data_IF_622313145636
#
_entry.id   IF_622313145636
#
_cell.length_a   1.000
_cell.length_b   1.000
_cell.length_c   1.000
_cell.angle_alpha   90.00
_cell.angle_beta   90.00
_cell.angle_gamma   90.00
#
_symmetry.space_group_name_H-M   'P 1'
#
loop_
_entity.id
_entity.type
_entity.pdbx_description
1 polymer ?
#
# COMPACT_ATOMS: atom_id res chain seq x y z
N UNK A 1 -1.83 13.57 13.51
CA UNK A 1 -1.78 13.05 15.07
C UNK A 1 -2.39 11.28 15.53
N UNK A 2 -1.45 10.70 16.50
CA UNK A 2 -1.16 9.58 16.93
C UNK A 2 -2.27 9.14 17.46
N UNK A 3 -2.75 7.92 16.16
CA UNK A 3 -4.31 7.46 17.49
C UNK A 3 -4.08 6.24 17.80
N UNK A 4 -4.78 6.15 18.95
CA UNK A 4 -4.17 5.03 20.48
C UNK A 4 -5.83 3.76 19.54
N UNK A 5 -4.70 2.49 19.72
CA UNK A 5 -6.01 1.48 19.74
C UNK A 5 -5.70 0.38 20.31
N UNK A 6 -7.01 -0.58 20.79
CA UNK A 6 -6.71 -1.16 21.47
C UNK A 6 -6.83 -2.73 20.93
N UNK A 7 -5.70 -3.11 20.46
CA UNK A 7 -5.55 -5.07 20.09
C UNK A 7 -5.84 -5.76 21.44
N UNK A 8 -6.71 -6.73 21.03
CA UNK A 8 -7.22 -8.00 22.03
C UNK A 8 -5.85 -8.07 23.41
N UNK A 9 -4.50 -7.86 23.02
CA UNK A 9 -3.34 -8.48 23.80
C UNK A 9 -2.15 -7.28 23.99
N UNK A 10 -2.55 -6.36 22.71
CA UNK A 10 -1.38 -5.25 22.51
C UNK A 10 -1.91 -3.94 22.08
N UNK A 11 -1.51 -3.09 22.77
CA UNK A 11 -1.32 -1.22 22.00
C UNK A 11 -0.19 -1.25 21.27
N UNK A 12 -0.52 -0.51 20.00
CA UNK A 12 0.48 -0.49 19.09
C UNK A 12 0.43 0.59 18.67
N UNK A 13 1.74 1.59 19.14
CA UNK A 13 2.32 3.24 19.22
C UNK A 13 2.90 3.37 18.05
N UNK A 14 2.15 3.69 16.76
CA UNK A 14 3.33 3.97 15.85
C UNK A 14 2.68 4.82 14.73
N UNK A 15 3.32 4.78 14.05
CA UNK A 15 3.11 4.96 12.33
C UNK A 15 3.92 4.52 11.34
N UNK A 16 3.20 3.83 9.95
CA UNK A 16 3.90 3.62 8.51
C UNK A 16 3.99 4.58 7.90
N UNK A 17 5.29 3.96 7.17
CA UNK A 17 5.99 5.17 5.64
C UNK A 17 5.08 4.25 4.80
N UNK A 18 4.63 4.59 3.70
CA UNK A 18 4.69 4.21 2.41
C UNK A 18 5.35 4.62 1.49
N UNK A 19 5.79 4.05 0.17
CA UNK A 19 6.65 4.73 -0.40
C UNK A 19 6.45 4.11 -1.69
N UNK A 20 6.36 4.71 -2.93
CA UNK A 20 6.58 4.39 -4.05
C UNK A 20 7.80 5.13 -5.05
N UNK A 21 8.53 4.23 -5.25
CA UNK A 21 9.89 4.81 -5.88
C UNK A 21 9.56 3.71 -7.37
N UNK A 22 10.36 4.84 -8.22
CA UNK A 22 10.82 4.66 -9.83
C UNK A 22 11.80 3.84 -9.92
N UNK A 23 12.43 3.17 -10.91
CA UNK A 23 13.00 2.24 -11.04
C UNK A 23 14.77 3.06 -10.98
N UNK A 24 14.87 4.57 -11.33
CA UNK A 24 15.81 5.66 -11.32
C UNK A 24 15.56 5.63 -9.66
N UNK A 25 15.31 5.01 -8.50
CA UNK A 25 15.44 5.75 -7.20
C UNK A 25 14.82 6.32 -7.13
N UNK A 26 13.92 7.59 -7.84
CA UNK A 26 13.25 8.76 -7.42
C UNK A 26 12.02 7.99 -7.00
N UNK A 27 11.43 9.06 -5.70
CA UNK A 27 10.32 9.04 -5.28
C UNK A 27 9.35 9.89 -6.31
N UNK A 28 8.39 8.89 -6.34
CA UNK A 28 6.76 9.17 -6.83
C UNK A 28 5.97 9.50 -5.90
N UNK A 29 5.98 9.38 -4.52
CA UNK A 29 4.95 9.23 -3.90
C UNK A 29 4.85 8.47 -2.38
N UNK A 30 4.73 9.22 -1.34
CA UNK A 30 4.75 9.30 -0.10
C UNK A 30 3.59 9.08 0.59
N UNK A 31 2.99 8.32 1.24
CA UNK A 31 2.26 8.55 2.69
C UNK A 31 2.49 7.90 4.18
N UNK A 32 2.60 9.00 4.71
CA UNK A 32 2.13 8.19 6.12
C UNK A 32 1.29 7.74 6.83
N UNK A 33 1.01 6.56 7.14
CA UNK A 33 -0.42 6.51 8.30
C UNK A 33 0.07 5.71 9.57
N UNK A 34 -0.81 5.38 10.37
CA UNK A 34 -1.16 5.48 11.95
C UNK A 34 -0.99 3.95 11.07
N UNK A 35 0.07 3.27 12.68
CA UNK A 35 0.28 1.80 12.29
C UNK A 35 -0.70 0.52 12.28
N UNK A 36 -2.34 1.15 12.15
CA UNK A 36 -2.92 0.21 12.67
C UNK A 36 -3.96 0.01 10.79
N UNK A 37 -3.26 0.81 9.96
CA UNK A 37 -3.80 1.33 9.05
C UNK A 37 -3.39 0.05 7.84
N UNK A 38 -4.11 -1.02 7.36
CA UNK A 38 -4.44 -1.91 6.51
C UNK A 38 -3.67 -1.26 5.84
N UNK A 39 -2.55 -2.32 5.13
CA UNK A 39 -1.39 -1.25 4.12
C UNK A 39 -2.04 -1.39 2.60
N UNK A 40 -2.76 -2.00 2.22
CA UNK A 40 -3.62 -2.19 1.21
C UNK A 40 -4.19 -0.93 0.53
N UNK A 41 -5.39 0.28 1.86
CA UNK A 41 -5.52 0.67 1.96
C UNK A 41 -4.88 2.49 1.23
N UNK A 42 -3.69 2.65 1.73
CA UNK A 42 -2.43 3.85 1.22
C UNK A 42 -2.19 3.66 -0.39
N UNK A 43 -2.59 1.85 -1.07
CA UNK A 43 -1.72 2.43 -1.98
C UNK A 43 -2.58 2.47 -3.35
N UNK A 44 -3.88 1.92 -2.82
CA UNK A 44 -4.99 2.81 -4.13
C UNK A 44 -4.84 4.60 -3.98
N UNK A 45 -4.50 4.89 -3.08
CA UNK A 45 -4.84 6.33 -2.78
C UNK A 45 -3.33 7.03 -3.59
N UNK A 46 -2.40 6.27 -3.50
CA UNK A 46 -0.82 6.65 -3.63
C UNK A 46 -0.89 6.53 -5.23
N UNK A 47 -1.41 5.61 -6.12
CA UNK A 47 -1.23 4.92 -7.27
C UNK A 47 -2.22 6.15 -8.07
N UNK A 48 -2.92 7.29 -7.99
CA UNK A 48 -3.60 7.93 -8.67
C UNK A 48 -2.97 8.80 -9.86
N UNK A 49 -1.86 9.15 -10.04
CA UNK A 49 -0.72 9.97 -10.42
C UNK A 49 0.21 8.77 -11.57
N UNK A 50 -0.10 7.17 -10.99
CA UNK A 50 0.98 6.71 -11.95
C UNK A 50 -0.02 5.68 -12.68
N UNK A 51 1.01 5.33 -14.25
CA UNK A 51 0.71 4.61 -15.32
C UNK A 51 1.69 3.33 -15.26
N UNK A 52 1.40 2.06 -15.59
CA UNK A 52 1.58 1.11 -15.80
C UNK A 52 2.00 0.35 -14.68
N UNK A 53 3.23 -0.31 -14.50
CA UNK A 53 3.12 -1.49 -13.49
C UNK A 53 3.67 -0.90 -11.90
N UNK A 54 2.79 -1.41 -11.25
CA UNK A 54 3.31 -1.21 -9.71
C UNK A 54 3.87 -2.76 -8.64
N UNK A 55 5.19 -2.79 -8.53
CA UNK A 55 5.38 -4.17 -8.17
C UNK A 55 5.59 -3.83 -6.57
N UNK A 56 4.65 -4.95 -6.59
CA UNK A 56 4.10 -4.91 -4.43
C UNK A 56 4.68 -6.46 -3.56
N UNK A 57 4.57 -6.59 -2.29
CA UNK A 57 5.13 -7.52 -1.42
C UNK A 57 3.80 -8.24 -1.95
N UNK A 58 3.56 -9.75 -1.79
CA UNK A 58 2.64 -10.74 -1.68
C UNK A 58 1.54 -10.31 -1.26
N UNK A 59 1.64 -9.76 0.40
CA UNK A 59 0.30 -9.03 1.47
C UNK A 59 -0.47 -8.08 0.47
N UNK A 60 0.34 -7.46 -0.73
CA UNK A 60 -1.27 -6.40 -1.04
C UNK A 60 -2.10 -7.27 -2.09
N UNK A 61 -1.81 -8.60 -2.29
CA UNK A 61 -3.11 -9.42 -3.00
C UNK A 61 -4.46 -9.21 -2.46
N UNK A 62 -5.39 -8.43 -3.70
CA UNK A 62 -6.51 -8.59 -2.45
C UNK A 62 -6.91 -8.17 -4.23
N UNK A 63 -8.41 -8.64 -4.37
CA UNK A 63 -9.19 -8.32 -5.66
C UNK A 63 -9.56 -7.12 -5.71
N UNK A 64 -10.24 -6.26 -4.46
CA UNK A 64 -10.46 -4.86 -5.32
C UNK A 64 -9.42 -3.88 -5.24
N UNK A 65 -8.41 -4.07 -4.35
CA UNK A 65 -7.32 -3.29 -4.91
C UNK A 65 -6.39 -3.47 -5.97
N UNK A 66 -6.62 -4.26 -6.60
CA UNK A 66 -6.58 -4.79 -8.41
C UNK A 66 -7.28 -4.34 -8.94
N UNK A 67 -8.81 -4.49 -8.68
CA UNK A 67 -9.38 -3.50 -9.87
C UNK A 67 -9.63 -1.55 -9.91
N UNK A 68 -9.00 -1.50 -8.16
CA UNK A 68 -9.29 0.06 -8.19
C UNK A 68 -7.83 0.78 -8.56
N UNK A 69 -6.74 -0.28 -8.36
CA UNK A 69 -5.50 0.56 -9.35
C UNK A 69 -5.87 0.60 -11.09
N UNK A 70 -6.33 -0.25 -11.63
CA UNK A 70 -6.35 -0.67 -12.45
C UNK A 70 -7.33 -0.01 -13.04
N UNK A 71 -7.99 0.56 -12.79
CA UNK A 71 -9.33 1.67 -13.17
C UNK A 71 -8.61 2.82 -13.50
N UNK A 72 -7.11 3.03 -12.75
CA UNK A 72 -6.33 4.46 -12.61
C UNK A 72 -5.57 4.09 -13.53
N UNK A 73 -5.71 3.05 -14.50
CA UNK A 73 -4.23 2.56 -15.52
C UNK A 73 -3.03 1.76 -14.85
N UNK A 74 -3.34 1.54 -13.51
CA UNK A 74 -1.99 0.54 -13.24
C UNK A 74 -2.21 -0.73 -12.80
N UNK A 75 -1.00 -1.41 -13.10
CA UNK A 75 -1.20 -3.15 -13.57
C UNK A 75 -0.22 -3.55 -12.21
N UNK A 76 -0.91 -3.83 -11.13
CA UNK A 76 -0.39 -4.49 -9.67
C UNK A 76 0.16 -6.03 -9.95
N UNK A 77 1.11 -5.75 -9.72
CA UNK A 77 2.15 -6.97 -10.05
C UNK A 77 2.75 -7.57 -8.85
N UNK A 78 2.53 -8.79 -8.02
CA UNK A 78 2.50 -9.07 -6.92
C UNK A 78 3.61 -10.58 -7.29
N UNK A 79 4.23 -11.00 -5.63
CA UNK A 79 4.70 -12.73 -5.95
C UNK A 79 3.83 -13.23 -5.81
N UNK A 80 3.30 -15.01 -6.53
CA UNK A 80 2.57 -15.64 -6.18
C UNK A 80 1.77 -16.56 -5.21
N UNK A 81 0.53 -16.25 -4.59
CA UNK A 81 0.17 -17.40 -3.66
C UNK A 81 0.53 -18.68 -4.22
N UNK A 82 1.62 -19.45 -3.15
CA UNK A 82 1.95 -21.19 -3.49
C UNK A 82 0.50 -21.38 -2.46
N UNK A 83 -0.41 -21.92 -3.26
CA UNK A 83 -1.62 -22.95 -2.94
C UNK A 83 -1.15 -23.97 -2.15
#
# INVERSE_FOLDING_TARGET
>A
MAEQEKGTIWLFYGFKLHLIINDQCGIISIKLTTANVDDRKPVSEMADEILGCLYGDKGYISGPLEREVADKGVTLITGVKKI
#
